data_IF_513146298849
#
_entry.id   IF_513146298849
#
_cell.length_a   1.000
_cell.length_b   1.000
_cell.length_c   1.000
_cell.angle_alpha   90.00
_cell.angle_beta   90.00
_cell.angle_gamma   90.00
#
_symmetry.space_group_name_H-M   'P 1'
#
loop_
_entity.id
_entity.type
_entity.pdbx_description
1 polymer ?
#
# COMPACT_ATOMS: atom_id res chain seq x y z
N UNK A 1 -22.64 59.95 -28.41
CA UNK A 1 -21.87 58.77 -27.93
C UNK A 1 -23.15 58.49 -27.71
N UNK A 2 -23.24 57.17 -28.10
CA UNK A 2 -24.28 56.22 -27.78
C UNK A 2 -24.45 54.86 -27.83
N UNK A 3 -23.37 54.06 -28.29
CA UNK A 3 -23.30 52.95 -28.53
C UNK A 3 -21.94 51.85 -27.80
N UNK A 4 -21.58 52.93 -26.99
CA UNK A 4 -19.89 52.31 -26.02
C UNK A 4 -20.54 50.83 -25.03
N UNK A 5 -22.00 51.40 -24.92
CA UNK A 5 -22.43 50.33 -23.74
C UNK A 5 -22.72 49.10 -23.98
N UNK A 6 -22.75 48.24 -25.25
CA UNK A 6 -23.15 46.89 -25.77
C UNK A 6 -21.95 46.38 -25.71
N UNK A 7 -20.41 46.83 -26.24
CA UNK A 7 -18.60 45.94 -26.16
C UNK A 7 -18.99 45.64 -24.41
N UNK A 8 -18.63 47.19 -23.45
CA UNK A 8 -18.60 46.61 -22.09
C UNK A 8 -19.65 45.45 -21.45
N UNK A 9 -21.00 45.66 -21.78
CA UNK A 9 -21.61 44.53 -21.66
C UNK A 9 -21.56 43.42 -21.85
N UNK A 10 -20.91 42.63 -22.84
CA UNK A 10 -20.13 41.94 -23.29
C UNK A 10 -19.16 41.62 -22.58
N UNK A 11 -18.38 42.64 -22.24
CA UNK A 11 -16.83 42.09 -21.54
C UNK A 11 -17.19 41.61 -20.15
N UNK A 12 -18.16 42.32 -19.21
CA UNK A 12 -18.30 42.45 -18.18
C UNK A 12 -19.31 40.61 -17.93
N UNK A 13 -19.84 40.82 -19.39
CA UNK A 13 -20.79 38.95 -19.01
C UNK A 13 -19.88 38.10 -19.09
N UNK A 14 -19.09 38.20 -20.13
CA UNK A 14 -17.72 36.93 -20.14
C UNK A 14 -16.73 36.55 -18.76
N UNK A 15 -17.08 37.63 -17.51
CA UNK A 15 -16.19 36.86 -16.65
C UNK A 15 -16.85 35.76 -15.51
N UNK A 16 -18.37 35.84 -16.14
CA UNK A 16 -18.66 34.16 -15.05
C UNK A 16 -18.88 33.00 -15.56
N UNK A 17 -17.83 32.20 -16.22
CA UNK A 17 -18.19 31.33 -17.30
C UNK A 17 -17.08 30.33 -15.95
N UNK A 18 -17.56 29.62 -15.11
CA UNK A 18 -17.26 28.69 -14.53
C UNK A 18 -17.43 26.90 -15.01
N UNK A 19 -16.42 26.56 -15.60
CA UNK A 19 -16.42 25.42 -16.40
C UNK A 19 -16.05 24.30 -15.60
N UNK A 20 -17.35 23.38 -15.49
CA UNK A 20 -16.80 21.82 -14.57
C UNK A 20 -16.15 21.16 -15.56
N UNK A 21 -15.44 20.13 -15.13
CA UNK A 21 -14.40 19.26 -16.22
C UNK A 21 -15.30 17.95 -16.38
N UNK A 22 -16.10 18.07 -16.41
CA UNK A 22 -16.92 16.38 -17.15
C UNK A 22 -16.63 15.79 -18.70
N UNK A 23 -16.41 14.28 -18.42
CA UNK A 23 -15.58 14.19 -19.71
C UNK A 23 -16.59 13.04 -19.30
N UNK A 24 -17.25 12.53 -21.27
CA UNK A 24 -17.74 11.49 -21.54
C UNK A 24 -19.40 11.47 -21.16
N UNK A 25 -19.56 12.69 -20.29
CA UNK A 25 -21.20 12.75 -20.10
C UNK A 25 -21.65 13.91 -20.15
N UNK A 26 -22.88 14.41 -20.52
CA UNK A 26 -23.77 15.72 -20.53
C UNK A 26 -24.29 16.59 -19.20
N UNK A 27 -25.00 15.81 -18.50
CA UNK A 27 -25.30 16.22 -16.99
C UNK A 27 -24.37 16.28 -16.50
N UNK A 28 -24.00 17.31 -15.46
CA UNK A 28 -22.80 17.53 -14.40
C UNK A 28 -23.45 17.32 -13.04
N UNK A 29 -22.34 16.25 -12.54
CA UNK A 29 -22.64 16.38 -10.79
C UNK A 29 -22.39 17.35 -10.42
N UNK A 30 -23.07 18.67 -9.39
CA UNK A 30 -22.45 19.94 -9.35
C UNK A 30 -21.35 19.83 -7.98
N UNK A 31 -21.43 18.67 -7.54
CA UNK A 31 -19.88 18.71 -6.41
C UNK A 31 -19.17 18.15 -6.65
N UNK A 32 -18.94 17.71 -7.85
CA UNK A 32 -17.63 17.42 -9.02
C UNK A 32 -16.70 18.51 -9.41
N UNK A 33 -15.19 18.49 -9.18
CA UNK A 33 -14.43 19.49 -9.96
C UNK A 33 -14.24 18.50 -10.89
N UNK A 34 -14.06 16.85 -11.05
CA UNK A 34 -13.68 16.39 -11.95
C UNK A 34 -14.51 15.09 -12.41
N UNK A 35 -15.50 14.67 -13.14
CA UNK A 35 -16.11 13.65 -13.84
C UNK A 35 -15.97 12.40 -14.85
N UNK A 36 -15.03 11.90 -14.76
CA UNK A 36 -14.80 10.75 -16.10
C UNK A 36 -15.55 9.73 -16.18
N UNK A 37 -16.68 9.78 -17.11
CA UNK A 37 -17.63 8.79 -17.20
C UNK A 37 -17.56 7.76 -18.40
N UNK A 38 -17.25 6.52 -18.40
CA UNK A 38 -17.43 5.77 -18.95
C UNK A 38 -17.82 4.30 -18.82
N UNK A 39 -18.59 3.45 -19.60
CA UNK A 39 -18.82 1.72 -19.37
C UNK A 39 -17.98 0.87 -19.71
N UNK A 40 -16.80 1.55 -20.59
CA UNK A 40 -15.83 0.34 -21.03
C UNK A 40 -14.68 0.98 -21.36
N UNK A 41 -14.03 1.92 -20.86
CA UNK A 41 -12.68 2.47 -20.75
C UNK A 41 -12.45 2.87 -19.26
N UNK A 42 -11.62 3.09 -19.53
CA UNK A 42 -10.46 3.61 -18.45
C UNK A 42 -9.51 4.49 -18.23
N UNK A 43 -9.18 5.37 -17.33
CA UNK A 43 -8.24 6.90 -17.29
C UNK A 43 -6.57 6.35 -17.00
N UNK A 44 -5.38 6.84 -18.13
CA UNK A 44 -4.37 5.99 -18.00
C UNK A 44 -3.60 7.70 -17.03
N UNK A 45 -3.26 7.40 -15.76
CA UNK A 45 -2.41 8.38 -15.29
C UNK A 45 -1.26 8.23 -15.47
N UNK A 46 -0.59 9.41 -15.46
CA UNK A 46 0.73 9.88 -16.28
C UNK A 46 1.75 8.67 -15.82
N UNK A 47 2.36 8.15 -16.83
CA UNK A 47 3.67 6.85 -16.52
C UNK A 47 4.97 7.62 -16.87
N UNK A 48 5.87 7.34 -15.67
CA UNK A 48 6.85 8.25 -15.41
C UNK A 48 7.83 6.96 -14.97
N UNK A 49 9.23 7.16 -14.80
CA UNK A 49 10.71 6.65 -14.48
C UNK A 49 11.05 6.77 -13.32
N UNK A 50 10.13 6.80 -12.29
CA UNK A 50 10.90 7.10 -10.81
C UNK A 50 12.19 6.47 -10.49
N UNK A 51 13.23 7.08 -9.82
CA UNK A 51 14.70 6.27 -9.61
C UNK A 51 14.74 5.92 -8.32
N UNK A 52 13.73 6.60 -7.51
CA UNK A 52 14.06 5.84 -5.73
C UNK A 52 12.30 6.16 -5.35
N UNK A 53 12.03 5.94 -4.40
CA UNK A 53 11.15 6.38 -3.25
C UNK A 53 11.32 7.76 -3.07
N UNK A 54 12.74 8.03 -2.78
CA UNK A 54 13.25 9.74 -2.68
C UNK A 54 13.09 10.67 -3.70
N UNK A 55 12.57 10.35 -5.01
CA UNK A 55 13.03 10.95 -6.23
C UNK A 55 12.33 12.59 -6.63
N UNK A 56 12.87 13.27 -6.39
CA UNK A 56 12.40 14.75 -6.56
C UNK A 56 12.46 15.26 -8.00
N UNK A 57 13.41 14.98 -8.61
CA UNK A 57 13.72 15.30 -10.11
C UNK A 57 13.13 14.57 -11.17
N UNK A 58 12.66 13.67 -11.31
CA UNK A 58 11.43 13.00 -12.17
C UNK A 58 10.43 13.81 -12.82
N UNK A 59 10.12 14.45 -11.75
CA UNK A 59 8.72 15.20 -12.02
C UNK A 59 8.95 16.82 -11.79
N UNK A 60 9.27 17.53 -13.37
CA UNK A 60 9.61 18.82 -13.09
C UNK A 60 8.69 19.40 -12.34
N UNK A 61 9.27 20.69 -11.70
CA UNK A 61 9.07 21.63 -10.94
C UNK A 61 8.26 21.23 -9.15
N UNK A 62 9.39 19.85 -9.25
CA UNK A 62 8.63 19.47 -7.90
C UNK A 62 7.81 18.63 -7.57
N UNK A 63 7.23 17.56 -6.37
CA UNK A 63 6.79 16.79 -6.14
C UNK A 63 5.68 17.83 -4.93
N UNK A 64 4.64 17.74 -5.38
CA UNK A 64 3.56 18.23 -4.22
C UNK A 64 2.74 17.08 -3.84
N UNK A 65 2.52 17.39 -2.87
CA UNK A 65 1.35 16.09 -1.61
C UNK A 65 0.06 16.02 -2.84
N UNK A 66 0.27 14.43 -2.31
CA UNK A 66 -1.33 13.75 -3.29
C UNK A 66 -0.76 13.83 -4.80
N UNK A 67 0.03 13.87 -5.14
CA UNK A 67 0.56 13.73 -6.55
C UNK A 67 0.93 12.01 -6.76
N UNK A 68 -0.28 11.54 -8.10
CA UNK A 68 -0.42 10.65 -8.19
C UNK A 68 0.75 10.30 -9.69
N UNK A 69 0.91 8.81 -9.83
CA UNK A 69 1.90 8.89 -10.89
C UNK A 69 1.45 7.19 -11.34
N UNK A 70 2.19 6.40 -12.24
CA UNK A 70 1.86 5.12 -12.22
C UNK A 70 3.53 4.75 -12.87
N UNK A 71 4.53 4.39 -12.22
CA UNK A 71 5.69 3.96 -12.06
C UNK A 71 6.06 2.96 -12.83
N UNK A 72 7.16 3.29 -14.21
CA UNK A 72 7.28 2.04 -14.92
C UNK A 72 8.81 0.97 -14.58
N UNK A 73 9.14 1.72 -13.92
CA UNK A 73 11.06 1.31 -13.54
C UNK A 73 11.19 0.37 -12.41
N UNK A 74 11.83 -0.42 -12.43
CA UNK A 74 12.43 -1.14 -11.34
C UNK A 74 13.74 -0.66 -11.01
N UNK A 75 13.97 0.08 -10.21
CA UNK A 75 15.55 0.74 -9.75
C UNK A 75 15.35 0.86 -8.27
N UNK A 76 16.29 0.73 -7.29
CA UNK A 76 16.58 0.93 -6.15
C UNK A 76 15.59 0.13 -5.41
N UNK A 77 14.71 1.00 -4.81
CA UNK A 77 13.79 0.35 -3.85
C UNK A 77 11.92 0.64 -4.38
N UNK A 78 12.41 0.99 -5.61
CA UNK A 78 10.91 1.12 -6.51
C UNK A 78 10.58 0.48 -7.48
N UNK A 79 9.53 -0.36 -7.71
CA UNK A 79 8.97 -1.43 -8.77
C UNK A 79 7.78 -0.82 -8.99
N UNK A 80 7.37 -1.15 -10.76
CA UNK A 80 6.16 -0.73 -11.52
C UNK A 80 5.30 -0.93 -10.76
N UNK A 81 4.18 -0.57 -10.45
CA UNK A 81 2.83 0.15 -9.82
C UNK A 81 2.89 1.68 -9.40
N UNK A 82 1.61 1.97 -8.77
CA UNK A 82 1.19 3.19 -8.56
C UNK A 82 1.39 3.50 -6.90
N UNK A 83 1.85 4.66 -7.93
CA UNK A 83 2.61 5.82 -6.76
C UNK A 83 2.06 7.28 -6.13
N UNK A 84 1.90 7.71 -4.92
CA UNK A 84 1.57 8.70 -4.75
C UNK A 84 2.52 9.50 -3.68
N UNK A 85 2.72 10.78 -4.22
CA UNK A 85 3.69 11.34 -3.15
C UNK A 85 2.69 11.75 -1.80
N UNK A 86 3.86 11.72 -1.07
CA UNK A 86 3.22 12.02 0.18
C UNK A 86 4.54 11.77 1.19
N UNK A 87 4.40 12.80 2.57
CA UNK A 87 5.47 12.73 3.46
C UNK A 87 6.94 12.66 2.75
N UNK A 88 7.22 13.82 2.10
CA UNK A 88 8.32 13.89 1.39
C UNK A 88 8.78 12.12 0.86
N UNK A 89 7.73 11.55 0.15
CA UNK A 89 8.57 10.13 -0.71
C UNK A 89 7.16 10.07 -1.11
N UNK A 90 7.53 8.70 -2.31
CA UNK A 90 6.51 7.98 -3.14
C UNK A 90 6.28 6.79 -2.33
N UNK A 91 4.90 6.77 -1.87
CA UNK A 91 4.79 5.71 -1.30
C UNK A 91 3.81 4.50 -2.62
N UNK A 92 4.08 3.34 -2.59
CA UNK A 92 3.26 2.39 -3.55
C UNK A 92 2.10 2.54 -2.72
N UNK A 93 0.81 1.96 -3.93
CA UNK A 93 -0.62 1.74 -3.64
C UNK A 93 -0.02 0.15 -3.61
N UNK A 94 -0.41 -0.53 -2.46
CA UNK A 94 -0.24 -1.83 -2.04
C UNK A 94 -1.52 -2.81 -2.57
N UNK A 95 -1.53 -3.59 -3.57
CA UNK A 95 -2.76 -4.29 -3.63
C UNK A 95 -2.79 -5.65 -2.91
N UNK A 96 -3.79 -6.14 -2.81
CA UNK A 96 -4.31 -7.40 -2.04
C UNK A 96 -3.47 -8.53 -2.32
N UNK A 97 -2.53 -8.56 -1.09
CA UNK A 97 -1.55 -9.63 -1.58
C UNK A 97 -0.58 -9.66 -1.64
N UNK A 98 0.06 -8.36 -1.58
CA UNK A 98 1.59 -7.42 -1.34
C UNK A 98 1.86 -6.83 0.14
N UNK A 99 0.58 -6.68 0.29
CA UNK A 99 0.12 -6.05 1.83
C UNK A 99 -0.54 -7.81 2.26
N UNK A 100 0.40 -8.42 2.94
CA UNK A 100 0.02 -9.45 4.60
C UNK A 100 0.93 -9.83 4.85
N UNK A 101 1.50 -9.57 5.99
CA UNK A 101 2.47 -10.40 7.09
C UNK A 101 1.65 -11.91 7.61
N UNK A 102 0.80 -12.28 7.08
CA UNK A 102 -0.10 -13.54 7.35
C UNK A 102 -0.35 -14.47 5.86
N UNK A 103 0.19 -15.06 5.15
CA UNK A 103 0.01 -16.46 4.20
C UNK A 103 -0.69 -17.86 4.45
N UNK A 104 -0.84 -17.99 3.59
CA UNK A 104 -0.64 -19.75 3.83
C UNK A 104 -0.59 -20.74 2.54
N UNK A 105 0.06 -21.50 2.70
CA UNK A 105 0.58 -22.39 1.29
C UNK A 105 0.57 -23.99 1.90
N UNK A 106 0.85 -25.13 0.90
CA UNK A 106 1.14 -26.43 1.29
C UNK A 106 2.92 -26.81 1.55
N UNK A 107 2.82 -27.28 3.00
CA UNK A 107 4.12 -27.92 3.55
C UNK A 107 4.45 -26.14 4.72
N UNK A 108 5.65 -26.87 4.54
CA UNK A 108 6.43 -25.72 5.76
C UNK A 108 6.73 -24.75 4.47
N UNK A 109 7.31 -23.08 5.05
CA UNK A 109 8.00 -22.10 4.04
C UNK A 109 9.10 -22.64 3.92
N UNK A 110 9.61 -22.39 2.89
CA UNK A 110 11.15 -22.07 2.14
C UNK A 110 11.69 -20.86 2.91
N UNK A 111 12.88 -21.17 3.30
CA UNK A 111 13.41 -19.38 3.42
C UNK A 111 13.71 -18.67 1.99
N UNK A 112 14.44 -17.61 2.85
CA UNK A 112 14.41 -16.35 1.61
C UNK A 112 15.40 -17.29 0.39
N UNK A 113 15.16 -17.33 -1.09
CA UNK A 113 15.90 -17.83 -2.08
C UNK A 113 15.58 -19.36 -2.67
N UNK A 114 15.00 -20.17 -1.11
CA UNK A 114 14.72 -21.65 -1.80
C UNK A 114 13.55 -21.60 -2.10
N UNK A 115 13.02 -22.84 -3.15
CA UNK A 115 11.77 -23.27 -3.34
C UNK A 115 10.66 -23.50 -1.98
N UNK A 116 9.63 -22.50 -2.54
CA UNK A 116 8.75 -22.86 -1.35
C UNK A 116 8.96 -21.30 -0.16
N UNK A 117 9.41 -20.72 -0.40
CA UNK A 117 9.49 -19.48 -0.38
C UNK A 117 8.41 -18.35 0.01
N UNK A 118 7.56 -17.96 0.51
CA UNK A 118 6.49 -17.22 0.38
C UNK A 118 6.02 -15.79 0.11
N UNK A 119 7.67 -15.17 -0.26
CA UNK A 119 7.18 -13.84 -0.51
C UNK A 119 7.95 -12.96 0.61
N UNK A 120 8.11 -11.45 0.09
CA UNK A 120 9.07 -10.54 0.71
C UNK A 120 7.75 -10.16 1.69
N UNK A 121 7.58 -9.48 2.60
CA UNK A 121 7.07 -9.21 3.78
C UNK A 121 6.11 -10.22 4.35
N UNK A 122 6.66 -11.64 4.72
CA UNK A 122 5.47 -12.21 5.30
C UNK A 122 6.05 -12.69 6.55
N UNK A 123 5.54 -12.24 7.31
CA UNK A 123 6.05 -12.46 9.34
C UNK A 123 5.30 -13.70 9.42
N UNK A 124 3.98 -14.03 9.18
CA UNK A 124 3.64 -15.40 9.31
C UNK A 124 2.82 -16.31 8.44
N UNK A 125 3.14 -17.58 8.87
CA UNK A 125 2.88 -18.59 7.52
C UNK A 125 2.00 -19.74 8.11
N UNK A 126 1.21 -20.13 7.85
CA UNK A 126 0.18 -21.11 7.65
C UNK A 126 0.51 -22.30 6.66
N UNK A 127 0.89 -23.52 6.97
CA UNK A 127 1.32 -24.86 6.00
C UNK A 127 -0.10 -25.55 6.27
N UNK A 128 -1.39 -25.66 5.22
CA UNK A 128 -2.67 -25.85 5.29
C UNK A 128 -2.21 -27.22 5.18
N UNK A 129 -1.27 -28.28 4.85
CA UNK A 129 -1.03 -29.80 5.22
C UNK A 129 -1.20 -29.85 6.78
N UNK A 130 -0.44 -29.49 7.42
CA UNK A 130 -0.41 -29.82 8.87
C UNK A 130 -1.15 -28.65 9.54
N UNK A 131 -1.83 -27.68 9.37
CA UNK A 131 -1.86 -26.51 10.22
C UNK A 131 -1.24 -25.84 10.92
N UNK A 132 0.23 -26.55 10.58
CA UNK A 132 1.52 -25.18 11.50
C UNK A 132 1.21 -24.10 11.12
N UNK A 133 1.37 -22.88 12.13
CA UNK A 133 2.19 -21.84 11.99
C UNK A 133 3.15 -21.61 12.13
N UNK A 134 3.92 -20.71 11.20
CA UNK A 134 5.44 -20.21 11.69
C UNK A 134 5.42 -18.68 11.28
N UNK A 135 6.50 -18.06 12.36
CA UNK A 135 6.96 -16.46 12.42
C UNK A 135 8.52 -16.73 11.90
N UNK A 136 7.96 -15.32 10.92
CA UNK A 136 9.31 -15.36 10.48
C UNK A 136 10.48 -14.16 11.57
N UNK A 137 11.95 -15.02 11.03
CA UNK A 137 12.57 -14.12 11.90
C UNK A 137 13.87 -13.21 11.05
N UNK A 138 14.55 -12.33 11.88
CA UNK A 138 15.25 -11.33 11.19
C UNK A 138 15.90 -11.67 10.10
N UNK A 139 16.53 -12.85 9.93
CA UNK A 139 17.41 -13.71 9.32
C UNK A 139 16.79 -14.65 8.21
N UNK A 140 15.78 -14.28 8.22
CA UNK A 140 14.60 -14.62 6.97
C UNK A 140 14.53 -16.21 6.90
N UNK A 141 14.83 -16.93 8.67
CA UNK A 141 14.04 -18.71 8.85
C UNK A 141 13.25 -18.69 9.43
N UNK A 142 12.12 -19.42 9.59
CA UNK A 142 10.89 -19.77 9.97
C UNK A 142 11.08 -20.23 11.57
N UNK A 143 10.42 -20.19 12.85
CA UNK A 143 10.14 -20.74 13.86
C UNK A 143 8.69 -21.09 13.63
N UNK A 144 8.34 -22.45 14.41
CA UNK A 144 6.70 -23.01 14.16
C UNK A 144 6.45 -21.98 15.28
N UNK A 145 5.05 -21.48 15.38
CA UNK A 145 4.74 -21.45 16.72
C UNK A 145 3.35 -22.32 17.57
N UNK A 146 3.20 -22.74 16.72
CA UNK A 146 2.09 -24.06 16.83
C UNK A 146 2.95 -25.15 17.65
N UNK A 147 2.96 -25.45 19.36
CA UNK A 147 3.18 -26.53 19.80
C UNK A 147 2.63 -27.89 19.11
N UNK A 148 2.77 -29.12 19.26
CA UNK A 148 2.79 -30.34 18.95
C UNK A 148 0.98 -30.56 18.79
N UNK A 149 0.05 -29.98 20.02
CA UNK A 149 -1.11 -30.41 20.27
C UNK A 149 -1.64 -28.33 21.85
N UNK A 150 -0.90 -27.52 21.55
CA UNK A 150 -0.53 -26.75 22.91
C UNK A 150 -0.55 -27.00 24.05
N UNK A 151 0.00 -28.35 24.13
CA UNK A 151 0.35 -28.78 25.30
C UNK A 151 2.28 -29.00 25.48
N UNK A 152 3.05 -27.94 25.28
CA UNK A 152 4.51 -28.53 24.92
C UNK A 152 4.95 -26.89 26.16
N UNK A 153 4.32 -26.49 26.63
CA UNK A 153 4.68 -25.36 27.89
C UNK A 153 5.39 -26.72 28.82
N UNK A 154 6.83 -26.34 28.69
CA UNK A 154 7.54 -27.08 29.53
C UNK A 154 6.70 -26.72 31.30
N UNK A 155 6.51 -28.19 31.59
CA UNK A 155 6.19 -27.85 32.98
C UNK A 155 7.17 -26.77 33.85
N UNK A 156 6.99 -26.11 34.39
CA UNK A 156 7.79 -25.22 35.07
C UNK A 156 8.45 -25.73 36.47
N UNK A 157 9.80 -26.40 36.81
CA UNK A 157 10.52 -26.73 37.73
C UNK A 157 9.51 -26.51 39.40
N UNK A 158 9.61 -27.80 39.66
CA UNK A 158 8.75 -27.89 40.82
C UNK A 158 9.88 -27.22 41.96
N UNK A 159 8.71 -26.50 43.02
CA UNK A 159 9.15 -25.96 44.16
C UNK A 159 10.46 -26.72 44.43
N UNK A 160 11.34 -25.90 45.54
CA UNK A 160 11.86 -26.99 46.21
C UNK A 160 11.04 -27.34 47.08
N UNK A 161 11.69 -28.35 48.23
CA UNK A 161 11.16 -28.77 49.72
C UNK A 161 11.27 -27.91 50.43
N UNK A 162 10.29 -26.78 51.15
CA UNK A 162 10.26 -26.81 51.79
C UNK A 162 10.91 -26.92 53.47
N UNK A 163 11.83 -25.95 54.07
CA UNK A 163 12.85 -26.11 55.05
C UNK A 163 11.82 -26.90 56.10
N UNK A 164 12.21 -27.89 56.75
CA UNK A 164 11.56 -28.49 58.15
C UNK A 164 11.28 -27.21 58.96
N UNK A 165 9.95 -26.84 59.94
CA UNK A 165 9.78 -26.12 60.50
C UNK A 165 10.57 -26.24 61.98
N UNK A 166 11.09 -24.94 62.56
CA UNK A 166 12.09 -25.24 63.59
C UNK A 166 11.13 -24.86 64.64
N UNK A 167 11.03 -26.71 65.26
CA UNK A 167 10.37 -26.41 66.58
C UNK A 167 11.39 -26.19 67.73
N UNK A 168 10.42 -24.88 68.45
CA UNK A 168 11.08 -24.16 69.42
C UNK A 168 10.33 -25.02 71.05
#
# INVERSE_FOLDING_TARGET
MKNKLLPLLFVLGSYSAYSQVVIGKQEVTPSAQLEVFASDKGMLIPRVQLTSTTDKTTIKSGNVESLLVFNTQTISDIVPGYYYWYNNKWNKFIISGESNGVVAGEGAPGKKGDPGYPGENVTLYTDKGTGTVYVQNEDGTWTSINGKNGLDGKNGISGGKGLPGDRR
#
